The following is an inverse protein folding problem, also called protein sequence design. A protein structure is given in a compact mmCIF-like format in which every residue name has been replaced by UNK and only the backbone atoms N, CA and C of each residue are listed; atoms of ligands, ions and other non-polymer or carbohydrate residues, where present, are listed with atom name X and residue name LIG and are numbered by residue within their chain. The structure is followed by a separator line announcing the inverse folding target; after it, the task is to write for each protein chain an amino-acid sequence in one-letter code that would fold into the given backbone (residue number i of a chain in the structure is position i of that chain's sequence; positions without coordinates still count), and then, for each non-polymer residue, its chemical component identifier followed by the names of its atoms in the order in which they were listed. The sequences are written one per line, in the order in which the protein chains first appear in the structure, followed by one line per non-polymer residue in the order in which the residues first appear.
data_IF_326042433735
#
_entry.id   IF_326042433735
#
_cell.length_a   1.000
_cell.length_b   1.000
_cell.length_c   1.000
_cell.angle_alpha   90.00
_cell.angle_beta   90.00
_cell.angle_gamma   90.00
#
_symmetry.space_group_name_H-M   'P 1'
#
loop_
_entity.id
_entity.type
_entity.pdbx_description
1 polymer ?
#
# COMPACT_ATOMS: atom_id res chain seq x y z
N UNK A 1 -3.21 -3.88 -11.23
CA UNK A 1 -3.36 -4.18 -10.14
C UNK A 1 -1.74 -4.11 -10.10
N UNK A 2 -1.60 -2.65 -9.19
CA UNK A 2 -0.25 -2.34 -8.32
C UNK A 2 0.34 -2.98 -7.39
N UNK A 3 1.34 -3.67 -7.53
CA UNK A 3 2.13 -3.96 -6.30
C UNK A 3 2.45 -3.24 -4.80
N UNK A 4 1.84 -3.01 -3.53
CA UNK A 4 2.20 -2.37 -2.89
C UNK A 4 3.43 -2.35 -1.79
N UNK A 5 4.62 -3.73 -2.37
CA UNK A 5 5.62 -3.40 -2.15
C UNK A 5 6.54 -3.25 -3.02
N UNK A 6 6.12 -2.59 -4.27
CA UNK A 6 7.59 -2.41 -5.44
C UNK A 6 7.03 -1.28 -5.96
N UNK A 7 5.69 -0.77 -5.96
CA UNK A 7 5.28 0.58 -6.76
C UNK A 7 6.08 2.31 -6.00
N UNK A 8 6.16 3.19 -6.41
CA UNK A 8 6.58 4.49 -6.16
C UNK A 8 5.34 4.93 -5.82
N UNK A 9 5.39 6.18 -4.97
CA UNK A 9 4.72 7.22 -3.75
C UNK A 9 3.34 7.75 -5.29
N UNK A 10 4.43 7.94 -6.41
CA UNK A 10 3.16 8.58 -7.11
C UNK A 10 2.91 7.75 -7.84
N UNK A 11 3.26 6.09 -8.28
CA UNK A 11 1.94 5.50 -8.88
C UNK A 11 0.69 4.93 -7.66
N UNK A 12 1.39 4.86 -6.84
CA UNK A 12 0.29 4.77 -5.01
C UNK A 12 -0.48 6.04 -5.37
N UNK A 13 -0.46 7.28 -5.33
CA UNK A 13 -1.09 8.44 -5.42
C UNK A 13 -2.00 8.23 -6.81
N UNK A 14 -1.69 7.48 -7.75
CA UNK A 14 -2.98 7.07 -8.66
C UNK A 14 -4.28 6.27 -8.92
N UNK A 15 -4.38 5.58 -8.01
CA UNK A 15 -5.24 5.31 -6.72
C UNK A 15 -6.21 6.29 -6.37
N UNK A 16 -6.92 6.14 -6.13
CA UNK A 16 -7.94 7.10 -5.86
C UNK A 16 -7.99 6.83 -4.72
N UNK A 17 -8.29 5.80 -3.76
CA UNK A 17 -8.20 5.34 -2.49
C UNK A 17 -6.78 5.52 -1.58
N UNK A 18 -6.21 5.52 -2.28
CA UNK A 18 -4.63 5.88 -1.56
C UNK A 18 -4.17 7.47 -1.77
N UNK A 19 -4.73 8.30 -2.81
CA UNK A 19 -4.18 9.80 -3.29
C UNK A 19 -3.91 9.89 -2.02
N UNK A 20 -2.81 10.76 -2.09
CA UNK A 20 -1.70 11.87 -0.93
C UNK A 20 -1.45 10.69 0.39
N UNK A 21 -1.58 9.68 0.22
CA UNK A 21 -0.69 8.18 0.85
C UNK A 21 0.62 7.88 0.07
N UNK A 22 0.19 7.99 -1.07
CA UNK A 22 1.63 7.09 -1.48
C UNK A 22 2.93 6.95 -0.82
N UNK A 23 3.71 8.29 -0.34
CA UNK A 23 4.72 9.29 0.31
C UNK A 23 4.52 8.26 2.13
N UNK A 24 3.77 7.93 2.32
CA UNK A 24 3.04 7.08 3.89
C UNK A 24 3.33 6.08 3.69
N UNK A 25 3.14 5.17 2.73
CA UNK A 25 2.89 4.06 2.38
C UNK A 25 4.75 3.33 1.90
N UNK A 26 5.16 4.13 1.01
CA UNK A 26 6.76 4.28 0.54
C UNK A 26 7.59 4.06 2.38
N UNK A 27 7.30 4.84 3.09
CA UNK A 27 8.30 4.67 4.43
C UNK A 27 7.49 3.72 5.36
N UNK A 28 6.44 3.63 5.57
CA UNK A 28 6.09 2.75 6.48
C UNK A 28 6.70 1.21 5.94
N UNK A 29 6.96 0.62 4.63
CA UNK A 29 6.96 -0.18 4.05
C UNK A 29 8.69 -0.95 4.29
N UNK A 30 9.22 0.62 4.73
CA UNK A 30 10.78 0.93 4.58
C UNK A 30 11.53 0.93 5.45
N UNK A 31 10.09 1.36 6.93
CA UNK A 31 10.52 1.51 8.54
C UNK A 31 10.15 0.13 8.62
N UNK A 32 9.10 -0.29 8.43
CA UNK A 32 8.05 -1.79 9.42
C UNK A 32 8.54 -3.38 8.37
N UNK A 33 9.10 -2.98 7.29
CA UNK A 33 8.85 -4.10 6.23
C UNK A 33 7.60 -4.23 5.66
N UNK A 34 7.73 -5.15 4.31
CA UNK A 34 6.78 -5.56 3.76
C UNK A 34 5.41 -5.99 3.99
N UNK A 35 4.65 -5.32 3.23
CA UNK A 35 2.90 -5.60 3.68
C UNK A 35 2.81 -6.90 3.01
N UNK A 36 1.95 -7.82 3.95
CA UNK A 36 1.76 -9.07 4.01
C UNK A 36 0.22 -9.46 3.92
N UNK A 37 0.00 -8.10 4.05
CA UNK A 37 -1.97 -7.80 3.50
C UNK A 37 -2.35 -6.52 3.54
N UNK A 38 -3.34 -6.32 2.59
CA UNK A 38 -4.15 -5.23 2.54
C UNK A 38 -4.27 -4.45 3.75
N UNK A 39 -5.22 -4.84 4.73
CA UNK A 39 -5.10 -4.85 6.27
C UNK A 39 -4.06 -3.72 7.22
N UNK A 40 -2.86 -4.00 6.37
CA UNK A 40 -1.89 -3.25 7.11
C UNK A 40 -2.16 -2.45 6.83
N UNK A 41 -2.72 -1.53 5.94
CA UNK A 41 -2.71 0.23 5.24
C UNK A 41 -3.37 0.87 6.40
N UNK A 42 -4.29 0.08 7.22
CA UNK A 42 -4.80 0.62 8.23
C UNK A 42 -4.02 1.44 9.20
N UNK A 43 -3.00 0.63 9.71
CA UNK A 43 -1.50 1.13 9.89
C UNK A 43 -1.15 2.27 9.44
N UNK A 44 -0.90 2.77 8.34
CA UNK A 44 -0.01 3.63 8.05
C UNK A 44 -0.97 5.24 8.22
N UNK A 45 -0.20 6.40 8.78
CA UNK A 45 -1.07 7.11 8.97
C UNK A 45 -1.74 8.03 8.23
N UNK A 46 -3.39 8.44 8.80
CA UNK A 46 -3.73 8.62 7.75
C UNK A 46 -4.88 8.24 6.85
N UNK A 47 -4.45 6.66 6.97
CA UNK A 47 -5.47 5.72 5.54
C UNK A 47 -6.23 4.88 7.01
N UNK A 48 -6.45 4.36 8.30
CA UNK A 48 -7.20 4.17 8.91
C UNK A 48 -8.63 4.46 8.24
N UNK A 49 -9.14 2.95 8.27
CA UNK A 49 -10.61 2.75 7.93
C UNK A 49 -10.93 3.68 6.21
N UNK A 50 -10.05 3.64 5.39
CA UNK A 50 -9.84 4.46 4.44
C UNK A 50 -9.96 3.63 3.01
N UNK A 51 -10.24 2.30 2.91
CA UNK A 51 -9.27 1.08 2.17
C UNK A 51 -10.38 0.56 1.53
N UNK A 52 -11.41 0.89 1.54
CA UNK A 52 -12.64 -0.04 1.04
C UNK A 52 -12.23 0.46 -0.27
N UNK A 53 -12.37 -1.02 -1.03
CA UNK A 53 -12.23 -1.15 -2.35
C UNK A 53 -10.88 -1.08 -2.66
N UNK A 54 -9.99 -0.93 -2.01
CA UNK A 54 -8.12 -1.02 -2.61
C UNK A 54 -7.96 -1.97 -2.80
N UNK A 55 -8.43 -3.47 -2.88
CA UNK A 55 -7.89 -4.68 -3.32
C UNK A 55 -8.72 -4.43 -4.77
N UNK A 56 -9.36 -3.85 -5.55
CA UNK A 56 -9.95 -3.99 -7.06
C UNK A 56 -8.28 -3.57 -7.59
N UNK A 57 -7.66 -2.21 -6.93
CA UNK A 57 -6.14 -1.66 -7.94
C UNK A 57 -4.98 -2.53 -7.22
N UNK A 58 -4.92 -2.82 -6.09
CA UNK A 58 -3.69 -2.85 -5.83
C UNK A 58 -3.72 -4.30 -4.94
N UNK A 59 -2.33 -4.90 -4.84
CA UNK A 59 -1.66 -5.96 -4.15
C UNK A 59 -0.94 -6.39 -3.55
N UNK A 60 -0.42 -7.03 -2.77
CA UNK A 60 0.71 -7.25 -1.50
C UNK A 60 1.70 -8.21 -2.68
N UNK A 61 1.84 -8.83 -3.43
CA UNK A 61 2.47 -9.43 -4.63
C UNK A 61 2.04 -10.47 -3.89
N UNK A 62 2.46 -11.88 -4.68
CA UNK A 62 2.98 -13.28 -4.18
C UNK A 62 4.12 -13.28 -2.99
N UNK A 63 4.29 -13.71 -2.10
CA UNK A 63 5.83 -13.54 -1.30
C UNK A 63 6.50 -14.33 -2.07
N UNK A 64 7.54 -13.60 -2.13
CA UNK A 64 8.87 -14.34 -3.06
C UNK A 64 9.17 -14.95 -2.79
N UNK A 65 8.86 -16.15 -3.25
CA UNK A 65 9.35 -17.85 -3.06
C UNK A 65 10.84 -17.84 -2.67
N UNK A 66 11.42 -18.63 -1.36
CA UNK A 66 12.46 -17.99 -0.77
C UNK A 66 13.62 -17.88 -1.84
#
# INVERSE_FOLDING_TARGET
MIDLNAATAEELDSVPVLKGHGFEIVRYRAERGRFTSLRQLDEVPGLSGKTEGVAEQVTVGRPSSP
#
